data_IF_897995574322
#
_entry.id   IF_897995574322
#
_cell.length_a   1.000
_cell.length_b   1.000
_cell.length_c   1.000
_cell.angle_alpha   90.00
_cell.angle_beta   90.00
_cell.angle_gamma   90.00
#
_symmetry.space_group_name_H-M   'P 1'
#
loop_
_entity.id
_entity.type
_entity.pdbx_description
1 polymer ?
#
# COMPACT_ATOMS: atom_id res chain seq x y z
N UNK A 1 19.31 -1.16 20.30
CA UNK A 1 19.27 -2.51 19.72
C UNK A 1 19.85 -2.74 18.71
N UNK A 2 20.98 -3.44 18.94
CA UNK A 2 21.61 -3.96 17.84
C UNK A 2 21.59 -5.31 17.77
N UNK A 3 20.63 -6.19 17.27
CA UNK A 3 20.19 -7.93 17.24
C UNK A 3 20.89 -7.87 16.16
N UNK A 4 21.79 -9.18 15.57
CA UNK A 4 22.02 -9.89 14.52
C UNK A 4 20.67 -9.37 13.42
N UNK A 5 19.51 -9.71 13.78
CA UNK A 5 18.02 -9.95 13.35
C UNK A 5 17.71 -8.57 13.01
N UNK A 6 17.74 -7.72 13.84
CA UNK A 6 17.27 -6.23 13.61
C UNK A 6 17.99 -5.68 12.25
N UNK A 7 19.86 -6.20 11.95
CA UNK A 7 20.36 -5.71 11.14
C UNK A 7 20.23 -6.50 9.86
N UNK A 8 19.40 -7.77 9.97
CA UNK A 8 19.36 -8.65 8.98
C UNK A 8 17.40 -7.85 8.20
N UNK A 9 17.03 -7.22 9.13
CA UNK A 9 15.74 -6.92 8.52
C UNK A 9 15.52 -5.49 8.19
N UNK A 10 16.58 -4.64 8.86
CA UNK A 10 16.82 -3.33 8.11
C UNK A 10 17.62 -3.73 6.65
N UNK A 11 18.48 -4.66 6.61
CA UNK A 11 18.94 -4.54 5.31
C UNK A 11 18.39 -5.16 4.34
N UNK A 12 17.24 -5.89 4.27
CA UNK A 12 15.68 -6.22 3.69
C UNK A 12 15.30 -5.25 2.94
N UNK A 13 15.00 -4.05 3.92
CA UNK A 13 14.14 -2.98 3.84
C UNK A 13 14.58 -1.44 2.95
N UNK A 14 16.09 -1.76 2.98
CA UNK A 14 16.92 -0.73 2.46
C UNK A 14 17.30 -1.50 1.19
N UNK A 15 17.34 -2.64 1.00
CA UNK A 15 17.59 -2.85 -0.87
C UNK A 15 16.07 -3.11 -1.18
N UNK A 16 14.77 -3.36 -0.70
CA UNK A 16 13.87 -3.10 -0.99
C UNK A 16 13.06 -1.88 -1.40
N UNK A 17 13.91 -0.78 -0.77
CA UNK A 17 13.72 1.14 -0.97
C UNK A 17 14.69 1.77 -2.03
N UNK A 18 16.05 0.88 -2.19
CA UNK A 18 16.55 1.20 -3.12
C UNK A 18 16.52 0.53 -4.32
N UNK A 19 15.52 -0.27 -4.54
CA UNK A 19 15.10 -1.53 -5.67
C UNK A 19 13.85 -0.49 -6.02
N UNK A 20 13.06 -0.15 -5.27
CA UNK A 20 12.25 0.70 -5.23
C UNK A 20 12.60 1.98 -6.07
N UNK A 21 13.50 3.08 -5.65
CA UNK A 21 14.03 4.02 -6.05
C UNK A 21 14.54 3.76 -7.69
N UNK A 22 15.37 2.75 -7.48
CA UNK A 22 15.89 2.45 -9.04
C UNK A 22 14.99 2.32 -10.15
N UNK A 23 13.92 1.46 -9.58
CA UNK A 23 12.48 1.31 -10.68
C UNK A 23 11.67 2.22 -10.66
N UNK A 24 11.84 3.14 -10.16
CA UNK A 24 10.32 4.26 -9.79
C UNK A 24 11.17 5.32 -9.22
N UNK A 25 12.13 6.22 -9.87
CA UNK A 25 13.10 7.17 -9.74
C UNK A 25 12.00 8.58 -9.39
N UNK A 26 12.21 8.87 -7.80
CA UNK A 26 11.24 10.19 -6.57
C UNK A 26 10.56 10.67 -7.77
N UNK A 27 11.68 11.81 -8.23
CA UNK A 27 10.89 13.03 -8.99
C UNK A 27 9.85 12.36 -10.54
N UNK A 28 10.39 11.65 -11.29
CA UNK A 28 9.29 11.05 -12.51
C UNK A 28 8.09 10.25 -11.47
N UNK A 29 8.68 9.45 -10.70
CA UNK A 29 7.13 8.79 -10.00
C UNK A 29 5.76 9.82 -9.54
N UNK A 30 6.51 10.58 -8.66
CA UNK A 30 5.91 11.76 -7.88
C UNK A 30 4.96 12.74 -8.85
N UNK A 31 5.48 12.95 -10.15
CA UNK A 31 5.17 13.71 -11.11
C UNK A 31 4.07 12.99 -11.98
N UNK A 32 4.20 11.41 -12.29
CA UNK A 32 3.19 10.51 -12.14
C UNK A 32 1.95 10.81 -11.60
N UNK A 33 2.50 10.19 -10.35
CA UNK A 33 1.50 10.31 -9.35
C UNK A 33 0.44 11.12 -9.29
N UNK A 34 0.52 12.34 -9.52
CA UNK A 34 0.06 13.44 -9.40
C UNK A 34 -0.84 13.46 -10.83
N UNK A 35 -0.20 13.50 -11.96
CA UNK A 35 -1.10 13.21 -13.18
C UNK A 35 -2.13 12.03 -13.28
N UNK A 36 -2.11 11.13 -12.87
CA UNK A 36 -2.78 9.83 -12.92
C UNK A 36 -3.49 9.79 -11.48
N UNK A 37 -3.59 10.66 -10.59
CA UNK A 37 -4.32 11.09 -9.14
C UNK A 37 -4.08 9.49 -9.13
N UNK A 38 -2.88 9.17 -8.38
CA UNK A 38 -2.36 7.98 -7.88
C UNK A 38 -3.31 6.64 -8.24
N UNK A 39 -3.50 6.31 -9.85
CA UNK A 39 -4.19 5.42 -9.95
C UNK A 39 -2.90 4.21 -9.75
N UNK A 40 -3.15 3.47 -8.85
CA UNK A 40 -2.15 2.30 -8.87
C UNK A 40 -1.79 1.40 -9.98
N UNK A 41 -2.90 1.30 -11.04
CA UNK A 41 -2.82 0.23 -12.31
C UNK A 41 -1.99 0.85 -13.38
N UNK A 42 -2.31 2.17 -13.68
CA UNK A 42 -1.86 3.06 -14.62
C UNK A 42 -0.08 3.12 -14.23
N UNK A 43 0.11 3.47 -12.85
CA UNK A 43 1.13 3.79 -12.64
C UNK A 43 2.10 2.21 -12.64
N UNK A 44 1.34 1.26 -12.06
CA UNK A 44 2.21 -0.35 -12.37
C UNK A 44 2.57 -0.37 -13.74
N UNK A 45 1.73 -0.19 -14.84
CA UNK A 45 1.99 -0.07 -16.52
C UNK A 45 3.24 0.86 -16.68
N UNK A 46 2.70 1.84 -16.75
CA UNK A 46 3.91 2.98 -16.52
C UNK A 46 5.35 2.40 -16.50
N UNK A 47 5.44 2.18 -15.17
CA UNK A 47 6.61 1.95 -14.60
C UNK A 47 7.40 0.54 -14.68
N UNK A 48 6.43 -0.30 -15.26
CA UNK A 48 6.81 -1.70 -15.26
C UNK A 48 6.99 -2.75 -14.21
N UNK A 49 6.04 -2.05 -13.51
CA UNK A 49 6.34 -2.83 -11.76
C UNK A 49 4.92 -3.22 -11.18
N UNK A 50 5.07 -4.11 -10.19
CA UNK A 50 3.57 -4.57 -9.54
C UNK A 50 2.58 -3.64 -8.86
N UNK A 51 1.63 -3.73 -8.60
CA UNK A 51 1.04 -2.48 -8.07
C UNK A 51 1.43 -2.37 -6.36
N UNK A 52 1.92 -3.62 -6.30
CA UNK A 52 2.41 -3.75 -4.45
C UNK A 52 3.92 -2.84 -4.69
N UNK A 53 4.36 -2.65 -5.25
CA UNK A 53 5.37 -1.96 -5.29
C UNK A 53 5.09 -0.58 -5.47
N UNK A 54 3.81 -0.14 -6.39
CA UNK A 54 3.68 1.25 -6.60
C UNK A 54 3.09 1.81 -5.14
N UNK A 55 2.30 0.58 -4.91
CA UNK A 55 1.99 1.39 -2.80
C UNK A 55 2.65 1.73 -2.55
N UNK A 56 3.55 0.76 -2.44
CA UNK A 56 4.86 0.68 -1.17
C UNK A 56 5.26 1.92 -1.86
N UNK A 57 5.46 2.39 -2.75
CA UNK A 57 6.57 3.55 -3.49
C UNK A 57 5.83 4.59 -3.34
N UNK A 58 4.89 5.01 -3.84
CA UNK A 58 3.44 6.19 -2.69
C UNK A 58 3.76 6.17 -1.45
N UNK A 59 3.74 5.45 -0.39
CA UNK A 59 3.90 5.34 0.82
C UNK A 59 5.20 6.20 1.23
N UNK A 60 6.04 5.86 0.51
CA UNK A 60 7.28 6.11 0.44
C UNK A 60 8.16 7.73 0.32
N UNK A 61 7.10 8.43 -0.59
CA UNK A 61 7.36 9.79 -1.35
C UNK A 61 7.25 10.86 -0.19
N UNK A 62 7.96 10.69 0.66
CA UNK A 62 7.72 11.87 1.72
C UNK A 62 9.38 13.00 2.26
N UNK A 63 10.11 12.71 1.24
CA UNK A 63 11.08 14.01 1.36
C UNK A 63 11.14 15.13 1.47
N UNK A 64 11.15 15.75 2.66
CA UNK A 64 10.85 17.16 3.47
C UNK A 64 10.68 18.11 1.95
N UNK A 65 11.77 18.31 1.40
CA UNK A 65 12.15 19.35 0.10
C UNK A 65 10.55 19.09 -0.89
N UNK A 66 9.72 17.58 -1.29
CA UNK A 66 9.73 17.41 -2.35
C UNK A 66 8.51 16.51 -1.71
N UNK A 67 7.83 16.49 -1.22
CA UNK A 67 6.54 15.68 -0.38
C UNK A 67 5.71 14.73 -1.37
N UNK A 68 5.33 13.83 -1.48
CA UNK A 68 3.85 13.49 -2.18
C UNK A 68 2.75 13.44 -0.75
N UNK A 69 1.51 13.01 -1.56
CA UNK A 69 0.58 12.80 -0.93
C UNK A 69 1.25 11.75 0.08
N UNK A 70 0.16 12.14 1.71
CA UNK A 70 0.87 10.81 2.49
C UNK A 70 -0.24 10.09 2.48
N UNK A 71 0.06 8.62 2.52
CA UNK A 71 -0.81 7.39 2.34
C UNK A 71 0.10 6.42 3.50
N UNK A 72 -0.74 5.62 3.35
CA UNK A 72 -0.41 4.21 4.19
C UNK A 72 -0.49 3.47 3.02
N UNK A 73 -0.23 2.01 3.32
CA UNK A 73 -0.32 0.92 2.60
C UNK A 73 -0.06 0.04 3.43
N UNK A 74 -0.69 -1.07 3.57
CA UNK A 74 -1.07 -2.52 4.32
C UNK A 74 -0.81 -3.85 3.25
N UNK A 75 -0.64 -5.03 3.03
CA UNK A 75 -0.23 -5.98 2.62
C UNK A 75 -1.15 -7.25 3.94
N UNK A 76 -2.41 -7.71 3.67
CA UNK A 76 -2.91 -8.62 4.13
C UNK A 76 -3.27 -10.05 3.57
N UNK A 77 -2.48 -11.34 4.63
CA UNK A 77 -2.75 -12.46 3.96
C UNK A 77 -4.47 -12.89 4.29
N UNK A 78 -4.91 -14.00 3.31
CA UNK A 78 -6.08 -14.38 3.57
C UNK A 78 -6.76 -14.77 4.76
N UNK A 79 -5.77 -15.15 5.33
CA UNK A 79 -6.17 -15.32 7.42
C UNK A 79 -6.46 -14.21 7.93
N UNK A 80 -6.39 -12.84 7.44
CA UNK A 80 -6.28 -11.70 8.11
C UNK A 80 -5.49 -11.08 8.31
N UNK A 81 -3.48 -11.68 8.01
CA UNK A 81 -2.53 -11.29 9.12
C UNK A 81 -2.03 -10.14 8.12
N UNK A 82 -2.12 -9.10 8.64
CA UNK A 82 -1.13 -7.92 8.06
C UNK A 82 1.03 -8.15 8.00
N UNK A 83 1.31 -8.77 6.98
CA UNK A 83 2.17 -8.96 6.47
C UNK A 83 3.28 -8.04 5.95
N UNK A 84 2.82 -7.01 5.92
CA UNK A 84 3.72 -5.55 5.22
C UNK A 84 2.85 -4.61 5.78
N UNK A 85 3.37 -3.82 6.29
CA UNK A 85 2.89 -2.44 6.56
C UNK A 85 3.85 -0.96 6.58
N UNK A 86 3.53 0.21 5.90
CA UNK A 86 3.76 1.35 5.89
C UNK A 86 2.61 2.68 5.78
N UNK A 87 3.65 3.65 6.72
CA UNK A 87 2.59 4.92 7.39
C UNK A 87 3.42 6.10 7.16
N UNK A 88 2.70 6.58 6.20
CA UNK A 88 2.98 8.30 5.83
C UNK A 88 2.11 9.06 6.77
N UNK A 89 0.87 8.58 7.07
CA UNK A 89 -0.20 9.26 7.59
C UNK A 89 -0.11 9.17 9.12
N UNK A 90 -0.93 9.63 9.61
CA UNK A 90 -1.13 9.62 11.46
C UNK A 90 -2.30 7.89 11.81
N UNK A 91 -2.58 7.15 10.98
CA UNK A 91 -2.81 6.34 10.99
C UNK A 91 -1.78 5.17 11.71
N UNK A 92 -2.35 4.55 12.80
CA UNK A 92 -1.33 3.73 13.26
C UNK A 92 -1.73 2.43 13.55
N UNK A 93 -1.16 1.57 13.16
CA UNK A 93 -1.89 0.09 13.11
C UNK A 93 -1.35 -0.61 14.57
N UNK A 94 -2.31 -1.84 14.86
CA UNK A 94 -1.77 -2.54 16.04
C UNK A 94 -0.65 -3.01 15.96
N UNK A 95 -0.12 -2.99 16.55
CA UNK A 95 1.79 -3.90 16.76
C UNK A 95 1.17 -5.31 16.83
N UNK A 96 0.26 -5.50 17.45
CA UNK A 96 -0.13 -7.06 17.73
C UNK A 96 -1.83 -7.14 17.34
N UNK A 97 -1.76 -8.66 17.02
CA UNK A 97 -3.29 -9.00 16.68
C UNK A 97 -3.58 -8.71 14.91
N UNK A 98 -5.02 -8.62 14.51
CA UNK A 98 -5.60 -8.99 12.95
C UNK A 98 -5.63 -6.68 12.85
N UNK A 99 -6.42 -7.11 11.72
CA UNK A 99 -6.45 -5.85 11.20
C UNK A 99 -8.03 -5.74 11.75
N UNK A 100 -9.05 -4.35 11.71
CA UNK A 100 -10.13 -4.23 12.46
C UNK A 100 -11.14 -5.28 11.54
N UNK A 101 -11.96 -5.37 11.98
CA UNK A 101 -12.76 -6.72 10.95
C UNK A 101 -13.62 -6.25 10.26
N UNK A 102 -14.17 -4.73 10.69
CA UNK A 102 -15.00 -4.06 9.22
C UNK A 102 -14.18 -3.16 8.63
N UNK A 103 -13.23 -3.67 8.50
CA UNK A 103 -12.11 -2.80 7.70
C UNK A 103 -12.51 -3.53 6.07
N UNK A 104 -13.05 -2.77 4.93
CA UNK A 104 -12.85 -3.29 3.61
C UNK A 104 -11.91 -4.04 2.95
N UNK A 105 -10.85 -4.03 3.66
CA UNK A 105 -9.76 -4.48 3.61
C UNK A 105 -9.81 -6.74 3.31
N UNK A 106 -11.04 -6.73 4.42
CA UNK A 106 -11.61 -8.46 4.46
C UNK A 106 -12.44 -8.63 2.93
N UNK A 107 -13.12 -7.45 2.51
CA UNK A 107 -14.23 -7.68 1.50
C UNK A 107 -13.41 -7.87 0.52
N UNK A 108 -12.28 -7.06 0.43
CA UNK A 108 -11.65 -7.25 -1.24
C UNK A 108 -10.77 -8.64 -0.99
N UNK A 109 -10.18 -9.42 -0.16
CA UNK A 109 -10.39 -10.96 0.31
C UNK A 109 -10.92 -11.75 -0.68
N UNK A 110 -12.71 -11.68 0.06
CA UNK A 110 -13.39 -12.43 -0.62
C UNK A 110 -13.97 -12.16 -1.34
N UNK A 111 -13.93 -10.58 -2.55
CA UNK A 111 -14.35 -10.49 -3.94
C UNK A 111 -13.44 -10.77 -5.14
N UNK A 112 -13.66 -11.08 -6.22
CA UNK A 112 -13.33 -11.16 -7.45
C UNK A 112 -12.13 -9.88 -7.69
N UNK A 113 -12.01 -9.56 -7.04
CA UNK A 113 -10.62 -8.52 -7.46
C UNK A 113 -10.44 -7.31 -8.35
N UNK A 114 -11.64 -6.76 -7.84
CA UNK A 114 -11.97 -5.26 -8.09
C UNK A 114 -11.80 -4.36 -6.42
N UNK A 115 -11.79 -3.02 -7.08
CA UNK A 115 -11.43 -2.14 -5.84
C UNK A 115 -12.95 -1.80 -4.49
N UNK A 116 -12.25 -2.07 -3.84
CA UNK A 116 -13.55 -1.96 -2.85
C UNK A 116 -13.16 -0.61 -1.83
N UNK A 117 -14.08 0.29 -1.50
CA UNK A 117 -13.38 1.94 -1.88
C UNK A 117 -14.21 1.97 0.03
N UNK A 118 -13.54 2.30 0.97
CA UNK A 118 -14.49 2.69 2.27
C UNK A 118 -13.95 4.30 3.07
N UNK A 119 -14.70 4.76 2.90
CA UNK A 119 -14.58 6.06 4.32
C UNK A 119 -14.67 5.53 5.27
N UNK A 120 -13.56 5.76 6.31
CA UNK A 120 -13.62 5.36 7.52
C UNK A 120 -12.67 6.50 8.54
N UNK A 121 -14.24 6.29 9.55
CA UNK A 121 -13.68 7.15 10.56
C UNK A 121 -13.31 6.17 12.15
N UNK A 122 -12.23 7.19 12.73
CA UNK A 122 -11.56 6.33 13.72
C UNK A 122 -12.10 6.92 14.97
N UNK A 123 -11.89 5.86 16.04
CA UNK A 123 -12.79 6.50 17.60
C UNK A 123 -12.26 8.08 17.80
N UNK A 124 -10.90 8.53 17.27
CA UNK A 124 -10.39 9.62 17.63
C UNK A 124 -10.86 10.77 16.84
N UNK A 125 -12.02 10.65 15.67
CA UNK A 125 -12.35 11.19 14.71
C UNK A 125 -11.41 11.99 13.54
N UNK A 126 -10.35 11.02 13.52
CA UNK A 126 -9.58 11.14 12.31
C UNK A 126 -10.52 9.91 11.24
N UNK A 127 -10.89 10.79 10.09
CA UNK A 127 -11.51 10.41 8.90
C UNK A 127 -10.41 9.79 8.07
N UNK A 128 -10.38 8.78 6.91
CA UNK A 128 -10.12 8.04 6.07
C UNK A 128 -10.34 7.41 4.94
N UNK A 129 -9.72 7.61 4.21
CA UNK A 129 -10.03 7.02 2.85
C UNK A 129 -9.30 5.72 2.20
N UNK A 130 -10.09 4.72 2.39
CA UNK A 130 -9.37 3.18 2.55
C UNK A 130 -9.90 2.76 1.07
N UNK A 131 -8.68 2.06 0.63
CA UNK A 131 -9.03 1.52 -0.78
C UNK A 131 -7.98 0.02 -0.83
N UNK A 132 -9.09 -0.95 -1.35
CA UNK A 132 -8.58 -2.07 -0.67
C UNK A 132 -8.85 -3.05 -2.24
N UNK A 133 -8.18 -3.92 -2.50
CA UNK A 133 -7.71 -4.86 -3.85
C UNK A 133 -7.08 -6.31 -3.73
N UNK A 134 -7.92 -7.40 -3.71
CA UNK A 134 -7.71 -8.73 -3.69
C UNK A 134 -6.31 -9.13 -5.32
N UNK A 135 -5.44 -9.19 -4.58
CA UNK A 135 -3.85 -9.58 -6.04
C UNK A 135 -3.81 -10.90 -5.57
N UNK A 136 -3.55 -11.39 -7.13
CA UNK A 136 -3.15 -12.87 -6.88
C UNK A 136 -1.70 -12.75 -7.73
N UNK A 137 -0.58 -13.34 -7.70
CA UNK A 137 0.54 -13.84 -7.80
C UNK A 137 0.92 -14.66 -8.15
N UNK A 138 1.32 -15.14 -9.47
CA UNK A 138 1.42 -16.63 -9.80
C UNK A 138 3.04 -16.96 -9.02
N UNK A 139 2.75 -18.42 -8.92
CA UNK A 139 3.66 -18.80 -8.33
C UNK A 139 4.79 -19.30 -8.50
N UNK A 140 4.94 -19.04 -10.34
CA UNK A 140 5.56 -19.83 -11.33
C UNK A 140 6.58 -20.82 -11.25
N UNK A 141 5.90 -21.74 -10.19
CA UNK A 141 5.94 -23.05 -9.94
C UNK A 141 4.93 -24.13 -10.65
N UNK A 142 5.49 -25.15 -11.50
CA UNK A 142 4.67 -25.98 -11.95
C UNK A 142 3.59 -26.64 -10.74
N UNK A 143 2.16 -26.68 -10.92
CA UNK A 143 1.23 -27.05 -9.96
C UNK A 143 1.52 -26.65 -8.29
N UNK A 144 2.20 -25.84 -8.16
CA UNK A 144 2.30 -24.90 -7.03
C UNK A 144 1.31 -23.72 -7.04
N UNK A 145 0.38 -23.65 -6.01
CA UNK A 145 -0.69 -22.71 -5.94
C UNK A 145 -0.48 -21.56 -6.03
N UNK A 146 -1.23 -20.31 -6.52
CA UNK A 146 -1.04 -19.13 -6.71
C UNK A 146 -0.90 -18.49 -5.23
N UNK A 147 0.20 -17.26 -5.26
CA UNK A 147 -0.44 -16.80 -4.09
C UNK A 147 -1.06 -15.54 -4.01
N UNK A 148 -2.80 -15.49 -3.02
CA UNK A 148 -3.41 -14.80 -3.14
C UNK A 148 -3.00 -14.09 -1.75
N UNK A 149 -3.81 -12.11 -1.93
CA UNK A 149 -3.41 -11.57 -0.41
C UNK A 149 -3.84 -10.35 -1.10
N UNK A 150 -4.14 -9.43 -0.21
CA UNK A 150 -4.97 -7.86 -0.51
C UNK A 150 -4.18 -6.84 -0.02
N UNK A 151 -4.18 -5.88 -1.13
CA UNK A 151 -3.30 -4.81 -0.89
C UNK A 151 -4.70 -3.90 0.17
N UNK A 152 -4.38 -3.13 1.22
CA UNK A 152 -4.87 -1.93 1.48
C UNK A 152 -3.86 -0.37 1.09
N UNK A 153 -4.22 0.22 1.08
CA UNK A 153 -3.72 1.38 0.93
C UNK A 153 -4.54 2.76 0.90
N UNK A 154 -3.95 4.16 1.50
CA UNK A 154 -5.62 4.93 1.59
C UNK A 154 -4.51 6.68 2.31
N UNK A 155 -5.75 7.01 2.33
CA UNK A 155 -4.86 9.01 2.81
C UNK A 155 -5.96 9.38 4.24
N UNK A 156 -5.73 10.63 4.39
CA UNK A 156 -6.79 11.57 5.58
C UNK A 156 -7.22 11.21 4.55
N UNK A 157 -8.71 12.02 4.92
CA UNK A 157 -9.86 12.92 4.42
C UNK A 157 -9.60 13.68 3.65
N UNK A 158 -8.72 15.15 3.61
CA UNK A 158 -8.31 16.05 3.52
C UNK A 158 -7.20 15.96 2.13
N UNK A 159 -6.79 14.40 1.83
CA UNK A 159 -5.91 14.35 0.80
C UNK A 159 -7.12 13.23 0.15
N UNK A 160 -8.16 13.24 0.15
CA UNK A 160 -8.77 12.01 -0.70
C UNK A 160 -9.32 12.34 -2.33
N UNK A 161 -9.54 14.00 -1.99
CA UNK A 161 -9.41 14.45 -3.93
C UNK A 161 -8.41 13.93 -4.65
N UNK A 162 -7.35 14.14 -3.97
CA UNK A 162 -5.85 13.31 -4.86
C UNK A 162 -5.68 12.12 -5.33
N UNK A 163 -6.86 11.15 -4.98
CA UNK A 163 -6.80 10.05 -5.36
C UNK A 163 -7.81 10.10 -6.53
N UNK A 164 -8.31 8.89 -7.30
CA UNK A 164 -8.84 8.86 -8.36
C UNK A 164 -10.40 7.69 -7.99
N UNK A 165 -9.79 7.18 -6.91
CA UNK A 165 -10.59 6.68 -6.11
C UNK A 165 -11.97 7.39 -5.29
N UNK A 166 -11.63 8.68 -5.19
CA UNK A 166 -12.40 9.48 -4.51
C UNK A 166 -13.52 10.24 -5.44
N UNK A 167 -13.58 9.64 -6.44
CA UNK A 167 -14.86 10.16 -7.42
C UNK A 167 -16.17 9.26 -7.31
N UNK A 168 -16.00 8.08 -6.96
CA UNK A 168 -17.50 7.13 -7.04
C UNK A 168 -18.03 6.46 -5.75
#
# INVERSE_FOLDING_TARGET
>A
LRTEQSVGVCGIDLCNYAAGALLMPYGRFRAAARIHRHDIEVLAREFQTSVEQVCHRLSNLQRPSLRGTPLFFVRMDLAGNITKRHSATRLRFARFGGACPLWNIHDAGRGSGGFVIQLAEMPDGARYLSVARAVSKPSGAYRAPDRRYVLGFGCEIEHARELIYSDG
#
